data_IF_772278663471
#
_entry.id   IF_772278663471
#
_cell.length_a   1.000
_cell.length_b   1.000
_cell.length_c   1.000
_cell.angle_alpha   90.00
_cell.angle_beta   90.00
_cell.angle_gamma   90.00
#
_symmetry.space_group_name_H-M   'P 1'
#
loop_
_entity.id
_entity.type
_entity.pdbx_description
1 polymer ?
#
# COMPACT_ATOMS: atom_id res chain seq x y z
N UNK A 1 -3.26 15.12 -2.70
CA UNK A 1 -2.06 14.62 -3.18
C UNK A 1 -1.68 13.05 -3.84
N UNK A 2 -1.66 12.61 -5.12
CA UNK A 2 -1.69 11.13 -5.13
C UNK A 2 0.23 10.58 -4.87
N UNK A 3 0.16 9.95 -3.94
CA UNK A 3 1.91 9.53 -3.58
C UNK A 3 2.10 8.02 -4.25
N UNK A 4 2.94 7.65 -5.24
CA UNK A 4 3.17 6.34 -5.94
C UNK A 4 4.10 5.71 -4.72
N UNK A 5 4.03 4.79 -4.88
CA UNK A 5 5.57 4.44 -4.01
C UNK A 5 5.91 3.13 -5.02
N UNK A 6 7.57 2.93 -4.24
CA UNK A 6 8.09 1.93 -6.03
C UNK A 6 7.75 0.66 -5.32
N UNK A 7 7.34 -0.28 -6.11
CA UNK A 7 7.33 -1.34 -5.65
C UNK A 7 7.82 -2.38 -6.74
N UNK A 8 9.01 -1.99 -7.59
CA UNK A 8 9.64 -2.33 -8.83
C UNK A 8 10.08 -3.47 -8.44
N UNK A 9 10.69 -3.92 -6.77
CA UNK A 9 11.25 -5.22 -6.33
C UNK A 9 10.41 -6.09 -6.25
N UNK A 10 9.36 -5.71 -6.12
CA UNK A 10 7.51 -6.71 -5.74
C UNK A 10 7.59 -7.35 -7.03
N UNK A 11 7.57 -8.91 -7.50
CA UNK A 11 6.94 -9.45 -8.40
C UNK A 11 5.66 -9.47 -8.26
N UNK A 12 4.56 -9.52 -7.24
CA UNK A 12 3.58 -9.76 -7.40
C UNK A 12 2.44 -8.29 -7.23
N UNK A 13 3.21 -7.43 -6.83
CA UNK A 13 2.75 -6.03 -5.96
C UNK A 13 2.75 -5.04 -7.90
N UNK A 14 1.85 -4.69 -8.72
CA UNK A 14 2.03 -3.75 -9.79
C UNK A 14 1.97 -2.56 -9.02
N UNK A 15 1.57 -1.69 -8.54
CA UNK A 15 1.77 -0.52 -7.74
C UNK A 15 1.01 -0.29 -6.39
N UNK A 16 1.81 1.03 -6.25
CA UNK A 16 0.83 1.07 -4.32
C UNK A 16 0.92 2.75 -4.67
N UNK A 17 -0.38 3.24 -4.14
CA UNK A 17 -0.50 4.20 -4.84
C UNK A 17 -1.62 5.00 -3.29
N UNK A 18 -0.71 6.29 -2.54
CA UNK A 18 -1.41 6.72 -0.95
C UNK A 18 -1.98 7.81 -1.50
N UNK A 19 -3.54 8.34 -1.08
CA UNK A 19 -4.01 9.71 -1.09
C UNK A 19 -3.44 10.26 0.34
N UNK A 20 -3.24 11.02 0.61
CA UNK A 20 -3.04 11.80 1.80
C UNK A 20 -4.26 12.76 2.32
N UNK A 21 -4.81 13.30 1.31
CA UNK A 21 -6.07 14.11 1.41
C UNK A 21 -7.05 12.71 2.33
N UNK A 22 -7.31 11.65 1.80
CA UNK A 22 -8.11 10.71 2.60
C UNK A 22 -7.64 9.55 3.61
N UNK A 23 -6.48 9.43 3.30
CA UNK A 23 -5.36 8.59 4.08
C UNK A 23 -5.60 7.26 3.71
N UNK A 24 -6.07 7.31 2.09
CA UNK A 24 -6.65 6.24 1.42
C UNK A 24 -5.32 5.23 0.58
N UNK A 25 -4.86 4.15 0.94
CA UNK A 25 -3.73 3.12 0.58
C UNK A 25 -4.14 2.75 -0.44
N UNK A 26 -4.03 2.42 -1.96
CA UNK A 26 -4.20 1.54 -2.88
C UNK A 26 -3.34 0.65 -3.20
N UNK A 27 -3.61 -0.67 -3.30
CA UNK A 27 -2.64 -2.05 -3.31
C UNK A 27 -3.09 -2.58 -4.84
N UNK A 28 -2.62 -2.56 -5.66
CA UNK A 28 -2.64 -3.30 -7.26
C UNK A 28 -1.69 -4.36 -6.88
N UNK A 29 -2.49 -5.69 -7.40
CA UNK A 29 -1.70 -6.81 -7.46
C UNK A 29 -1.21 -7.11 -9.10
N UNK A 30 -0.28 -7.76 -9.55
CA UNK A 30 0.11 -8.53 -10.65
C UNK A 30 -0.90 -9.62 -11.18
N UNK A 31 -1.80 -10.21 -10.08
CA UNK A 31 -3.14 -10.67 -10.66
C UNK A 31 -4.45 -10.32 -11.32
N UNK A 32 -4.20 -8.74 -11.18
CA UNK A 32 -5.24 -8.19 -11.79
C UNK A 32 -6.13 -7.38 -10.32
N UNK A 33 -5.93 -7.95 -9.31
CA UNK A 33 -6.79 -7.76 -7.95
C UNK A 33 -6.23 -6.27 -7.60
N UNK A 34 -7.27 -5.24 -7.16
CA UNK A 34 -6.77 -4.25 -6.48
C UNK A 34 -7.41 -4.07 -5.06
N UNK A 35 -7.20 -3.47 -4.32
CA UNK A 35 -7.43 -3.18 -2.39
C UNK A 35 -7.01 -1.32 -1.85
N UNK A 36 -8.30 -1.18 -1.74
CA UNK A 36 -8.14 0.10 -0.84
C UNK A 36 -7.74 0.11 0.61
N UNK A 37 -7.22 0.58 1.86
CA UNK A 37 -7.13 0.25 2.84
C UNK A 37 -7.19 1.91 3.33
N UNK A 38 -8.31 1.98 4.05
CA UNK A 38 -8.59 3.37 5.14
C UNK A 38 -7.96 3.28 6.05
N UNK A 39 -7.89 4.95 6.53
CA UNK A 39 -7.72 5.38 7.47
C UNK A 39 -6.01 4.94 7.69
N UNK A 40 -4.71 4.81 7.04
CA UNK A 40 -3.80 4.63 6.52
C UNK A 40 -2.95 6.50 7.23
N UNK A 41 -2.49 6.47 8.12
CA UNK A 41 -1.63 7.68 8.56
C UNK A 41 -0.34 7.87 7.69
N UNK A 42 0.15 9.14 7.05
CA UNK A 42 1.41 8.94 6.17
C UNK A 42 2.49 8.41 6.84
N UNK A 43 2.95 8.81 8.00
CA UNK A 43 3.82 8.09 9.01
C UNK A 43 4.54 6.91 9.09
N UNK A 44 2.76 6.01 8.99
CA UNK A 44 3.16 4.21 8.54
C UNK A 44 3.55 4.24 6.82
N UNK A 45 2.72 5.30 5.96
CA UNK A 45 3.30 5.07 4.64
C UNK A 45 4.97 5.31 4.38
N UNK A 46 5.67 6.64 5.55
CA UNK A 46 7.12 6.49 5.12
C UNK A 46 7.20 5.04 5.92
N UNK A 47 7.24 4.84 6.73
CA UNK A 47 7.55 3.55 7.36
C UNK A 47 7.95 2.36 5.83
N UNK A 48 6.85 2.39 5.50
CA UNK A 48 6.37 1.01 4.87
C UNK A 48 7.29 1.67 2.82
N UNK A 49 7.65 2.70 2.81
CA UNK A 49 8.61 2.88 1.78
C UNK A 49 9.60 2.47 2.28
N UNK A 50 10.42 2.78 3.37
CA UNK A 50 11.68 2.22 4.01
C UNK A 50 12.30 0.84 3.60
N UNK A 51 11.44 0.28 3.67
CA UNK A 51 11.08 -1.46 3.58
C UNK A 51 11.30 -2.04 2.21
N UNK A 52 12.73 -2.42 1.53
CA UNK A 52 12.72 -2.82 0.49
C UNK A 52 11.76 -3.70 -0.42
N UNK A 53 11.27 -4.87 0.56
CA UNK A 53 10.05 -5.73 0.45
C UNK A 53 8.85 -4.96 0.35
N UNK A 54 8.21 -4.93 -0.65
CA UNK A 54 7.46 -4.10 -0.18
C UNK A 54 5.72 -4.85 -0.30
N UNK A 55 5.51 -6.48 -0.12
CA UNK A 55 5.55 -7.88 0.26
C UNK A 55 5.32 -7.59 1.76
N UNK A 56 7.06 -7.66 2.15
CA UNK A 56 6.73 -7.86 3.77
C UNK A 56 6.40 -6.66 4.41
N UNK A 57 6.02 -5.71 3.61
CA UNK A 57 6.10 -4.29 4.70
C UNK A 57 4.74 -4.01 4.79
N UNK A 58 4.04 -4.78 3.82
CA UNK A 58 2.43 -4.64 3.74
C UNK A 58 1.71 -5.61 4.93
N UNK A 59 2.55 -6.72 4.67
CA UNK A 59 1.98 -7.74 6.14
C UNK A 59 2.24 -6.88 7.10
N UNK A 60 3.20 -6.26 7.58
CA UNK A 60 4.19 -5.93 8.55
C UNK A 60 2.99 -4.84 9.22
N UNK A 61 2.80 -4.01 7.60
CA UNK A 61 2.55 -2.25 8.70
C UNK A 61 0.68 -2.68 8.14
N UNK A 62 0.32 -3.27 6.97
CA UNK A 62 -0.94 -2.91 6.61
C UNK A 62 -1.93 -4.11 7.11
N UNK A 63 -1.73 -5.67 6.67
CA UNK A 63 -2.48 -6.13 6.89
C UNK A 63 -2.90 -6.32 8.32
N UNK A 64 -4.19 -6.72 8.31
CA UNK A 64 -5.11 -6.89 9.61
C UNK A 64 -5.00 -5.79 10.53
N UNK A 65 -4.07 -4.37 10.00
CA UNK A 65 -4.56 -3.65 11.50
C UNK A 65 -5.49 -2.54 10.14
N UNK A 66 -5.72 -2.45 9.31
CA UNK A 66 -6.45 -1.60 9.02
C UNK A 66 -8.00 -1.80 8.07
N UNK A 67 -8.90 -1.31 7.74
CA UNK A 67 -9.68 -1.48 6.99
C UNK A 67 -10.01 -1.27 5.84
N UNK A 68 -10.30 -2.54 4.81
CA UNK A 68 -10.25 -2.26 3.73
C UNK A 68 -11.36 -2.56 2.32
N UNK A 69 -11.14 -2.99 0.84
CA UNK A 69 -12.27 -2.75 0.42
C UNK A 69 -11.66 -3.45 -0.97
N UNK A 70 -12.05 -4.60 -1.35
CA UNK A 70 -11.77 -5.10 -2.78
C UNK A 70 -12.25 -4.28 -3.64
N UNK A 71 -11.56 -3.71 -4.74
CA UNK A 71 -12.15 -3.15 -6.03
C UNK A 71 -12.44 -4.18 -7.33
#
# INVERSE_FOLDING_TARGET
MIKTIDCSKSSHISAILYSDETQTLRVEYSNGEAYNYFDVPADVVEELEKVESKGRALHQFIYGYYTHKRL
#
